data_IF_763552032507
#
_entry.id   IF_763552032507
#
_cell.length_a   1.000
_cell.length_b   1.000
_cell.length_c   1.000
_cell.angle_alpha   90.00
_cell.angle_beta   90.00
_cell.angle_gamma   90.00
#
_symmetry.space_group_name_H-M   'P 1'
#
loop_
_entity.id
_entity.type
_entity.pdbx_description
1 polymer ?
#
# COMPACT_ATOMS: atom_id res chain seq x y z
N UNK A 1 -2.41 36.73 2.97
CA UNK A 1 -3.08 35.55 3.37
C UNK A 1 -2.29 34.25 3.87
N UNK A 2 -2.73 33.59 4.33
CA UNK A 2 -1.62 32.54 4.96
C UNK A 2 -2.26 31.30 3.52
N UNK A 3 -1.64 30.50 3.18
CA UNK A 3 -1.32 29.77 2.47
C UNK A 3 -2.59 28.34 2.62
N UNK A 4 -3.99 28.00 1.99
CA UNK A 4 -3.93 26.60 2.43
C UNK A 4 -3.78 25.36 1.64
N UNK A 5 -3.39 24.45 2.03
CA UNK A 5 -2.54 23.47 1.19
C UNK A 5 -3.91 22.48 1.18
N UNK A 6 -3.92 21.46 0.09
CA UNK A 6 -4.73 20.19 -0.12
C UNK A 6 -4.68 19.24 0.88
N UNK A 7 -3.05 19.43 1.47
CA UNK A 7 -2.75 17.79 2.30
C UNK A 7 -1.77 19.03 3.24
N UNK A 8 -1.93 18.65 4.75
CA UNK A 8 -1.21 19.15 6.11
C UNK A 8 -1.08 17.89 6.66
N UNK A 9 -0.15 17.46 6.59
CA UNK A 9 -0.17 16.13 8.07
C UNK A 9 -0.21 16.77 9.63
N UNK A 10 -0.69 15.82 10.23
CA UNK A 10 -1.15 16.26 12.08
C UNK A 10 -0.29 15.42 12.18
N UNK A 11 0.52 16.32 12.71
CA UNK A 11 2.13 15.75 13.77
C UNK A 11 1.31 15.67 15.29
N UNK A 12 1.73 14.57 16.13
CA UNK A 12 1.74 14.85 17.67
C UNK A 12 2.31 15.77 18.24
N UNK A 13 2.42 16.34 19.34
CA UNK A 13 3.48 17.18 20.06
C UNK A 13 4.90 16.50 19.98
N UNK A 14 5.54 17.36 19.75
CA UNK A 14 7.00 17.25 19.50
C UNK A 14 7.97 16.22 20.91
N UNK A 15 6.68 17.08 22.17
CA UNK A 15 7.71 16.16 23.48
C UNK A 15 7.16 15.03 23.62
N UNK A 16 6.05 14.50 23.09
CA UNK A 16 5.53 12.84 22.64
C UNK A 16 6.14 11.85 22.22
N UNK A 17 7.10 12.76 21.00
CA UNK A 17 7.75 11.92 20.19
C UNK A 17 9.19 11.96 20.60
N UNK A 18 10.39 13.05 21.51
CA UNK A 18 11.38 12.33 21.92
C UNK A 18 11.87 11.52 22.50
N UNK A 19 11.12 11.05 23.44
CA UNK A 19 11.50 9.97 24.14
C UNK A 19 11.53 8.63 23.44
N UNK A 20 10.93 8.14 22.47
CA UNK A 20 11.46 7.36 21.33
C UNK A 20 12.49 7.61 21.07
N UNK A 21 12.75 8.93 20.35
CA UNK A 21 14.66 9.19 19.79
C UNK A 21 15.31 8.89 20.67
N UNK A 22 14.92 9.39 22.03
CA UNK A 22 15.76 9.22 23.23
C UNK A 22 16.57 7.71 23.13
N UNK A 23 15.69 6.82 22.93
CA UNK A 23 15.60 5.62 23.19
C UNK A 23 16.77 4.54 22.29
N UNK A 24 16.32 5.69 20.72
CA UNK A 24 17.25 4.88 19.70
C UNK A 24 18.24 5.47 19.87
N UNK A 25 18.70 6.89 20.06
CA UNK A 25 20.03 7.10 20.39
C UNK A 25 20.74 6.40 21.53
N UNK A 26 20.23 5.68 22.57
CA UNK A 26 20.68 4.88 23.90
C UNK A 26 21.17 3.58 23.02
N UNK A 27 20.17 3.23 22.46
CA UNK A 27 20.02 1.49 21.73
C UNK A 27 21.19 1.34 20.57
N UNK A 28 20.85 2.60 19.95
CA UNK A 28 22.02 2.63 18.51
C UNK A 28 21.11 1.74 17.78
N UNK A 29 19.54 1.18 17.15
CA UNK A 29 18.80 0.22 16.57
C UNK A 29 18.51 1.20 15.81
N UNK A 30 19.09 1.49 14.94
CA UNK A 30 18.38 2.58 13.70
C UNK A 30 17.31 1.77 12.68
N UNK A 31 17.17 0.92 12.17
CA UNK A 31 16.32 0.28 11.35
C UNK A 31 16.52 -1.06 11.25
N UNK A 32 16.77 -2.32 10.83
CA UNK A 32 16.69 -4.06 10.45
C UNK A 32 15.38 -4.65 11.73
N UNK A 33 14.49 -4.60 11.59
CA UNK A 33 13.09 -4.62 12.60
C UNK A 33 13.74 -4.18 13.94
N UNK A 34 13.92 -3.44 14.20
CA UNK A 34 14.04 -2.85 16.18
C UNK A 34 13.30 -2.73 16.80
N UNK A 35 13.20 -2.53 17.71
CA UNK A 35 12.22 -2.32 19.02
C UNK A 35 10.55 -1.84 18.60
N UNK A 36 11.17 -0.88 17.81
CA UNK A 36 9.77 0.24 17.70
C UNK A 36 9.25 -0.77 16.28
N UNK A 37 10.01 -1.17 15.17
CA UNK A 37 9.42 -1.90 13.64
C UNK A 37 8.61 -2.91 14.46
N UNK A 38 9.12 -4.02 15.73
CA UNK A 38 8.17 -5.00 16.03
C UNK A 38 7.16 -4.36 16.47
N UNK A 39 7.32 -3.11 17.79
CA UNK A 39 6.02 -2.60 18.24
C UNK A 39 4.92 -2.41 17.37
N UNK A 40 5.46 -1.17 16.23
CA UNK A 40 4.47 -0.85 15.15
C UNK A 40 3.23 -2.36 14.25
N UNK A 41 4.26 -3.62 13.88
CA UNK A 41 3.80 -4.53 13.86
C UNK A 41 2.38 -5.39 14.76
N UNK A 42 3.02 -5.48 15.62
CA UNK A 42 2.49 -5.76 16.67
C UNK A 42 0.71 -5.47 16.73
N UNK A 43 1.15 -3.23 16.44
CA UNK A 43 0.07 -2.65 17.03
C UNK A 43 -0.73 -3.05 16.22
N UNK A 44 0.06 -2.67 14.60
CA UNK A 44 -0.81 -2.83 13.43
C UNK A 44 -1.74 -4.34 13.07
N UNK A 45 -1.29 -5.60 13.37
CA UNK A 45 -1.76 -6.55 13.59
C UNK A 45 -3.00 -6.78 14.39
N UNK A 46 -3.19 -6.41 15.60
CA UNK A 46 -4.24 -5.98 16.44
C UNK A 46 -5.37 -5.76 16.01
N UNK A 47 -4.74 -4.04 15.22
CA UNK A 47 -6.06 -3.17 14.80
C UNK A 47 -6.40 -3.88 13.54
N UNK A 48 -5.93 -4.42 12.86
CA UNK A 48 -6.43 -5.19 11.50
C UNK A 48 -6.99 -6.32 11.74
N UNK A 49 -6.79 -7.22 12.88
CA UNK A 49 -7.21 -8.24 13.01
C UNK A 49 -6.55 -9.33 11.95
N UNK A 50 -5.61 -9.28 11.54
CA UNK A 50 -4.92 -9.94 10.52
C UNK A 50 -3.57 -11.05 11.56
N UNK A 51 -2.92 -12.31 10.97
CA UNK A 51 -2.68 -12.88 11.77
C UNK A 51 -0.83 -12.63 11.02
N UNK A 52 -0.70 -11.66 9.99
CA UNK A 52 0.85 -11.04 9.39
C UNK A 52 1.02 -9.52 9.20
N UNK A 53 1.65 -8.86 9.41
CA UNK A 53 1.89 -7.91 8.91
C UNK A 53 3.52 -8.28 8.06
N UNK A 54 4.32 -7.43 7.58
CA UNK A 54 5.36 -6.41 6.87
C UNK A 54 5.21 -5.24 6.57
N UNK A 55 5.94 -4.96 7.64
CA UNK A 55 6.63 -3.58 7.01
C UNK A 55 7.45 -3.09 5.88
N UNK A 56 7.48 -1.62 5.31
CA UNK A 56 7.63 -1.55 4.14
C UNK A 56 8.03 0.07 3.89
N UNK A 57 9.30 0.15 3.51
CA UNK A 57 9.10 1.90 3.10
C UNK A 57 8.65 2.60 2.75
N UNK A 58 7.65 2.07 1.81
CA UNK A 58 6.21 2.67 1.34
C UNK A 58 5.59 1.78 0.22
N UNK A 59 4.40 1.90 0.09
CA UNK A 59 3.24 1.07 -0.32
C UNK A 59 3.75 0.83 -1.88
N UNK A 60 4.53 1.49 -3.01
CA UNK A 60 4.96 1.07 -3.69
C UNK A 60 5.25 -0.65 -3.71
N UNK A 61 6.94 -0.46 -2.64
CA UNK A 61 7.60 -1.24 -2.26
C UNK A 61 6.88 -2.47 -2.12
N UNK A 62 5.85 -2.33 -0.94
CA UNK A 62 5.06 -3.13 -0.39
C UNK A 62 3.96 -3.54 -1.70
N UNK A 63 3.53 -3.23 -2.67
CA UNK A 63 3.13 -4.02 -3.57
C UNK A 63 4.11 -4.57 -4.72
N UNK A 64 5.29 -4.31 -4.69
CA UNK A 64 6.37 -4.66 -5.31
C UNK A 64 6.43 -6.39 -5.22
N UNK A 65 7.00 -6.36 -3.84
CA UNK A 65 7.37 -7.34 -3.23
C UNK A 65 6.21 -8.13 -2.94
N UNK A 66 4.61 -8.01 -2.63
CA UNK A 66 3.37 -8.71 -2.60
C UNK A 66 3.80 -9.45 -4.20
N UNK A 67 3.62 -8.51 -5.06
CA UNK A 67 3.11 -9.26 -6.43
C UNK A 67 4.52 -10.22 -6.73
N UNK A 68 5.74 -9.66 -6.15
CA UNK A 68 6.80 -11.07 -5.73
C UNK A 68 6.81 -12.25 -5.36
N UNK A 69 6.52 -11.96 -4.19
CA UNK A 69 5.83 -13.27 -3.10
C UNK A 69 4.92 -13.78 -3.74
N UNK A 70 4.05 -13.44 -4.49
CA UNK A 70 3.18 -14.72 -4.83
C UNK A 70 2.99 -14.80 -6.14
N UNK A 71 4.38 -14.77 -7.31
CA UNK A 71 4.98 -15.17 -8.08
C UNK A 71 3.56 -14.75 -9.37
N UNK A 72 3.38 -13.46 -9.07
CA UNK A 72 2.50 -13.20 -10.33
C UNK A 72 3.25 -12.59 -11.51
N UNK A 73 2.36 -13.17 -12.80
CA UNK A 73 2.84 -12.82 -14.04
C UNK A 73 1.46 -12.83 -15.48
N UNK A 74 2.06 -11.57 -16.19
CA UNK A 74 0.99 -12.29 -17.50
C UNK A 74 0.33 -10.89 -17.21
N UNK A 75 -1.16 -11.10 -17.04
CA UNK A 75 -2.49 -9.72 -16.71
C UNK A 75 -2.73 -9.65 -15.32
N UNK A 76 -2.68 -8.51 -15.00
CA UNK A 76 -3.63 -7.99 -13.89
C UNK A 76 -4.76 -7.19 -14.21
N UNK A 77 -5.68 -7.50 -13.49
CA UNK A 77 -7.08 -6.60 -13.83
C UNK A 77 -6.72 -5.40 -12.82
N UNK A 78 -6.85 -4.54 -13.26
CA UNK A 78 -7.21 -3.27 -12.14
C UNK A 78 -7.79 -1.73 -12.54
N UNK A 79 -7.75 -1.18 -11.98
CA UNK A 79 -8.37 0.05 -12.35
C UNK A 79 -7.58 1.48 -12.61
N UNK A 80 -7.47 2.20 -13.69
CA UNK A 80 -7.07 3.48 -14.29
C UNK A 80 -7.35 4.98 -13.18
N UNK A 81 -8.41 4.63 -12.74
CA UNK A 81 -8.45 5.38 -11.20
C UNK A 81 -7.79 5.36 -10.26
N UNK A 82 -6.73 5.24 -9.93
CA UNK A 82 -5.85 4.93 -9.29
C UNK A 82 -4.20 5.84 -9.02
N UNK A 83 -3.71 6.12 -7.63
CA UNK A 83 -2.63 6.69 -7.65
C UNK A 83 -1.74 5.79 -8.78
N UNK A 84 -0.89 6.52 -9.11
CA UNK A 84 -0.04 5.27 -10.48
C UNK A 84 1.03 4.71 -9.99
N UNK A 85 1.36 4.64 -8.59
CA UNK A 85 2.12 3.28 -7.79
C UNK A 85 1.69 2.32 -8.52
N UNK A 86 0.12 1.76 -8.74
CA UNK A 86 -0.75 0.68 -8.54
C UNK A 86 -0.21 0.27 -10.24
N UNK A 87 -0.27 0.80 -10.66
CA UNK A 87 0.12 0.32 -12.61
C UNK A 87 1.59 0.61 -12.01
N UNK A 88 2.27 0.91 -12.29
CA UNK A 88 3.89 0.70 -12.08
C UNK A 88 4.30 -0.49 -10.98
N UNK A 89 4.19 -0.60 -10.17
CA UNK A 89 4.02 -1.72 -9.91
C UNK A 89 4.20 -3.21 -10.17
N UNK A 90 3.07 -3.12 -11.01
CA UNK A 90 2.62 -3.99 -12.37
C UNK A 90 3.84 -4.34 -13.40
N UNK A 91 4.54 -3.38 -13.51
CA UNK A 91 5.27 -3.01 -14.88
C UNK A 91 6.57 -3.49 -14.50
N UNK A 92 7.17 -2.55 -12.92
CA UNK A 92 8.14 -2.63 -13.11
C UNK A 92 8.76 -4.42 -12.78
N UNK A 93 7.06 -5.22 -12.36
CA UNK A 93 7.59 -6.86 -12.06
C UNK A 93 7.17 -6.99 -13.68
N UNK A 94 7.37 -6.75 -14.65
CA UNK A 94 7.24 -6.97 -16.19
C UNK A 94 5.63 -8.07 -16.20
N UNK A 95 4.82 -7.32 -15.17
CA UNK A 95 3.28 -7.69 -15.38
C UNK A 95 2.49 -6.48 -16.17
N UNK A 96 1.67 -6.85 -17.33
CA UNK A 96 0.70 -5.93 -17.85
C UNK A 96 -0.54 -5.97 -17.21
N UNK A 97 -0.34 -4.76 -17.06
CA UNK A 97 -2.15 -4.30 -15.98
C UNK A 97 -3.16 -3.95 -17.34
N UNK A 98 -4.23 -4.59 -17.11
CA UNK A 98 -5.64 -4.47 -17.99
C UNK A 98 -6.38 -3.90 -17.03
N UNK A 99 -6.60 -3.02 -17.61
CA UNK A 99 -7.87 -1.64 -17.09
C UNK A 99 -9.50 -2.04 -17.30
N UNK A 100 -10.14 -1.86 -15.80
CA UNK A 100 -11.79 -1.89 -15.86
C UNK A 100 -11.57 -0.62 -15.13
N UNK A 101 -12.87 -0.47 -15.94
CA UNK A 101 -13.64 0.98 -15.48
C UNK A 101 -14.20 0.72 -13.58
N UNK A 102 -14.93 2.06 -12.89
CA UNK A 102 -15.44 2.02 -11.93
C UNK A 102 -16.34 2.07 -12.09
N UNK A 103 -17.37 1.47 -10.75
CA UNK A 103 -18.45 1.83 -10.36
C UNK A 103 -18.61 3.84 -10.07
N UNK A 104 -19.38 4.38 -10.75
CA UNK A 104 -19.72 5.45 -10.90
C UNK A 104 -20.23 6.47 -9.21
N UNK A 105 -20.60 5.50 -8.27
CA UNK A 105 -21.14 5.51 -7.14
C UNK A 105 -19.98 5.85 -5.91
N UNK A 106 -19.60 4.45 -6.23
CA UNK A 106 -18.36 4.19 -5.17
C UNK A 106 -17.14 4.18 -5.41
N UNK A 107 -16.54 4.62 -6.58
CA UNK A 107 -15.31 5.08 -7.05
C UNK A 107 -14.19 3.92 -7.43
N UNK A 108 -14.65 2.54 -6.85
CA UNK A 108 -13.94 1.45 -6.69
C UNK A 108 -14.04 0.83 -8.15
N UNK A 109 -12.95 -0.11 -8.19
CA UNK A 109 -13.12 -1.44 -9.85
C UNK A 109 -14.57 -1.61 -9.52
N UNK A 110 -15.43 -1.81 -10.83
CA UNK A 110 -16.55 -2.33 -10.84
C UNK A 110 -16.91 -3.63 -11.17
N UNK A 111 -17.34 -4.51 -10.14
CA UNK A 111 -16.89 -5.93 -10.57
C UNK A 111 -17.65 -6.54 -11.28
N UNK A 112 -19.02 -5.68 -11.98
CA UNK A 112 -19.48 -6.72 -13.21
C UNK A 112 -18.95 -6.29 -14.50
N UNK A 113 -18.18 -5.48 -14.51
CA UNK A 113 -16.90 -5.46 -15.78
C UNK A 113 -16.27 -6.16 -15.83
N UNK A 114 -15.36 -6.75 -14.71
CA UNK A 114 -14.29 -7.89 -14.25
C UNK A 114 -14.42 -8.35 -15.62
N UNK A 115 -15.70 -10.36 -15.67
CA UNK A 115 -15.62 -11.07 -16.25
C UNK A 115 -15.10 -10.93 -17.50
N UNK A 116 -15.78 -9.59 -18.27
CA UNK A 116 -15.77 -9.49 -19.68
C UNK A 116 -13.95 -8.75 -19.73
N UNK A 117 -13.00 -8.62 -19.45
CA UNK A 117 -11.50 -8.24 -18.88
C UNK A 117 -10.73 -9.74 -18.63
N UNK A 118 -11.36 -10.68 -18.39
CA UNK A 118 -10.55 -12.13 -18.14
C UNK A 118 -9.98 -12.89 -18.88
N UNK A 119 -8.94 -12.90 -19.60
CA UNK A 119 -8.16 -13.76 -20.51
C UNK A 119 -7.55 -15.30 -20.17
N UNK A 120 -7.15 -15.48 -20.47
CA UNK A 120 -5.72 -16.73 -20.49
C UNK A 120 -4.90 -16.57 -19.77
N UNK A 121 -4.23 -15.42 -20.11
CA UNK A 121 -2.79 -14.73 -19.49
C UNK A 121 -3.28 -13.67 -17.85
N UNK A 122 -4.50 -13.82 -17.73
CA UNK A 122 -4.72 -13.34 -16.72
C UNK A 122 -4.54 -13.85 -14.85
N UNK A 123 -3.48 -13.13 -14.30
CA UNK A 123 -3.22 -13.94 -12.82
C UNK A 123 -3.76 -13.73 -11.16
N UNK A 124 -4.28 -12.10 -11.16
CA UNK A 124 -4.61 -11.47 -10.42
C UNK A 124 -5.65 -10.31 -10.99
N UNK A 125 -6.45 -9.98 -10.00
CA UNK A 125 -7.23 -8.74 -10.14
C UNK A 125 -6.55 -8.06 -8.76
N UNK A 126 -6.33 -7.06 -8.83
CA UNK A 126 -5.97 -5.86 -7.86
C UNK A 126 -6.49 -4.53 -8.11
N UNK A 127 -7.75 -4.60 -6.95
CA UNK A 127 -8.87 -3.37 -6.65
C UNK A 127 -7.76 -2.79 -5.87
N UNK A 128 -8.43 -1.02 -5.85
CA UNK A 128 -7.94 -0.19 -5.10
C UNK A 128 -9.36 0.64 -4.60
N UNK A 129 -9.22 0.84 -2.90
CA UNK A 129 -9.76 0.89 -1.82
C UNK A 129 -9.82 2.69 -2.09
N UNK A 130 -10.38 3.07 -3.08
CA UNK A 130 -10.81 4.55 -3.30
C UNK A 130 -11.36 5.42 -2.60
N UNK A 131 -10.29 6.60 -1.78
CA UNK A 131 -10.22 7.30 -0.70
C UNK A 131 -10.21 6.87 0.77
N UNK A 132 -10.21 5.51 0.56
CA UNK A 132 -10.19 4.74 1.88
C UNK A 132 -11.27 3.83 2.17
#
# INVERSE_FOLDING_TARGET
MKSIYVTQPTLPPLEEFIPYLERIWDNKILTNGGTFHQQLEQALREYLGVKHISLFTNGTIALITALQALRITGEVITTPYSFVATAHSLLWNGIKPVFVDIDPVTLNLDPAKIEAAITPQTTAIMPVHCYG
#
